data_IF_858793202862
#
_entry.id   IF_858793202862
#
_cell.length_a   1.000
_cell.length_b   1.000
_cell.length_c   1.000
_cell.angle_alpha   90.00
_cell.angle_beta   90.00
_cell.angle_gamma   90.00
#
_symmetry.space_group_name_H-M   'P 1'
#
loop_
_entity.id
_entity.type
_entity.pdbx_description
1 polymer ?
#
# COMPACT_ATOMS: atom_id res chain seq x y z
N UNK A 1 -37.75 30.09 5.30
CA UNK A 1 -37.14 29.00 5.04
C UNK A 1 -36.53 28.90 5.72
N UNK A 2 -36.32 27.36 6.22
CA UNK A 2 -35.13 27.28 7.12
C UNK A 2 -33.63 26.58 6.23
N UNK A 3 -32.61 26.94 6.07
CA UNK A 3 -32.08 26.45 5.14
C UNK A 3 -31.30 25.22 5.53
N UNK A 4 -31.74 23.84 4.93
CA UNK A 4 -31.06 22.73 4.94
C UNK A 4 -30.42 22.49 4.55
N UNK A 5 -29.21 22.61 5.87
CA UNK A 5 -27.87 22.53 5.89
C UNK A 5 -27.46 20.68 5.41
N UNK A 6 -26.99 20.35 3.68
CA UNK A 6 -26.21 19.36 3.49
C UNK A 6 -25.21 19.40 3.64
N UNK A 7 -24.75 18.23 4.12
CA UNK A 7 -23.12 17.44 4.54
C UNK A 7 -23.08 16.18 3.30
N UNK A 8 -22.01 16.61 1.97
CA UNK A 8 -21.66 15.40 1.44
C UNK A 8 -20.50 14.19 2.49
N UNK A 9 -21.25 13.37 2.80
CA UNK A 9 -20.89 12.22 4.42
C UNK A 9 -19.17 11.58 2.92
N UNK A 10 -18.86 11.47 1.77
CA UNK A 10 -18.23 11.18 1.17
C UNK A 10 -16.51 12.15 1.85
N UNK A 11 -17.21 13.48 1.26
CA UNK A 11 -16.24 14.26 1.68
C UNK A 11 -15.70 14.65 3.19
N UNK A 12 -16.56 14.30 4.15
CA UNK A 12 -16.65 14.83 5.33
C UNK A 12 -15.30 13.38 5.94
N UNK A 13 -16.04 12.13 5.29
CA UNK A 13 -15.09 11.23 6.28
C UNK A 13 -13.38 11.39 5.40
N UNK A 14 -13.49 11.44 4.23
CA UNK A 14 -12.18 11.31 3.29
C UNK A 14 -11.65 12.68 3.91
N UNK A 15 -11.69 13.91 3.91
CA UNK A 15 -11.25 15.23 4.98
C UNK A 15 -10.43 14.53 6.18
N UNK A 16 -11.08 13.61 7.28
CA UNK A 16 -10.98 13.17 8.57
C UNK A 16 -9.84 12.15 8.40
N UNK A 17 -9.73 11.43 7.23
CA UNK A 17 -8.59 10.65 6.89
C UNK A 17 -7.52 11.27 6.60
N UNK A 18 -7.50 12.83 6.16
CA UNK A 18 -6.31 13.15 5.75
C UNK A 18 -5.54 14.09 6.50
N UNK A 19 -6.50 14.39 7.25
CA UNK A 19 -5.87 14.88 8.50
C UNK A 19 -5.31 14.11 9.36
N UNK A 20 -5.72 12.91 9.25
CA UNK A 20 -5.15 11.64 10.45
C UNK A 20 -3.80 11.18 9.55
N UNK A 21 -3.59 10.85 8.73
CA UNK A 21 -2.71 10.48 7.51
C UNK A 21 -1.37 11.64 7.78
N UNK A 22 -1.73 12.60 7.66
CA UNK A 22 -1.34 14.29 7.75
C UNK A 22 0.01 14.16 9.39
N UNK A 23 -0.98 13.54 10.03
CA UNK A 23 -0.67 13.72 11.31
C UNK A 23 0.43 12.57 11.67
N UNK A 24 0.21 11.07 11.27
CA UNK A 24 0.75 9.90 10.89
C UNK A 24 2.05 10.40 9.82
N UNK A 25 2.27 10.76 8.96
CA UNK A 25 3.37 11.31 8.66
C UNK A 25 4.33 11.98 9.04
N UNK A 26 3.82 13.18 9.73
CA UNK A 26 4.66 14.53 10.29
C UNK A 26 5.43 13.16 11.22
N UNK A 27 4.48 12.50 12.20
CA UNK A 27 5.29 11.79 13.43
C UNK A 27 6.36 10.27 13.00
N UNK A 28 5.99 10.28 11.92
CA UNK A 28 6.88 9.10 11.49
C UNK A 28 7.98 9.76 10.78
N UNK A 29 8.13 11.03 10.46
CA UNK A 29 9.24 11.28 10.08
C UNK A 29 9.82 12.24 10.92
N UNK A 30 9.29 12.58 12.00
CA UNK A 30 10.00 13.46 13.39
C UNK A 30 10.84 11.57 13.88
N UNK A 31 10.16 10.84 13.74
CA UNK A 31 10.67 9.48 14.39
C UNK A 31 12.15 8.75 13.81
N UNK A 32 12.43 9.59 12.19
CA UNK A 32 13.26 8.78 11.07
C UNK A 32 12.75 7.49 10.86
N UNK A 33 11.24 7.24 11.00
CA UNK A 33 10.97 6.21 10.02
C UNK A 33 9.90 6.37 8.80
N UNK A 34 10.70 5.52 7.65
CA UNK A 34 10.29 5.49 6.43
C UNK A 34 9.01 5.09 6.44
N UNK A 35 7.56 5.15 6.30
CA UNK A 35 6.83 4.43 6.03
C UNK A 35 6.30 3.88 4.45
N UNK A 36 6.10 2.74 3.69
CA UNK A 36 6.16 2.67 2.57
C UNK A 36 4.73 1.61 2.04
N UNK A 37 3.63 2.68 0.89
CA UNK A 37 2.33 1.93 0.95
C UNK A 37 2.55 1.05 -0.25
N UNK A 38 2.81 -0.12 -0.33
CA UNK A 38 2.77 -0.81 -1.72
C UNK A 38 1.41 -1.64 -1.89
N UNK A 39 0.63 -1.15 -3.31
CA UNK A 39 -0.53 -1.40 -4.10
C UNK A 39 -0.78 -2.17 -5.70
N UNK A 40 -1.76 -2.41 -5.56
CA UNK A 40 -1.88 -3.87 -6.52
C UNK A 40 -3.48 -4.30 -6.55
N UNK A 41 -3.34 -4.93 -7.94
CA UNK A 41 -4.13 -5.87 -7.95
C UNK A 41 -3.52 -6.95 -7.16
N UNK A 42 -4.72 -8.21 -7.13
CA UNK A 42 -4.53 -9.46 -6.44
C UNK A 42 -3.93 -10.26 -7.50
N UNK A 43 -2.88 -10.95 -6.73
CA UNK A 43 -1.88 -11.45 -7.78
C UNK A 43 -0.30 -11.06 -8.45
N UNK A 44 -0.79 -9.61 -8.40
CA UNK A 44 0.49 -8.95 -9.34
C UNK A 44 2.17 -9.31 -8.38
N UNK A 45 2.40 -9.59 -7.33
CA UNK A 45 3.24 -10.50 -6.56
C UNK A 45 3.98 -9.41 -5.45
N UNK A 46 2.93 -8.60 -4.87
CA UNK A 46 3.45 -7.67 -3.37
C UNK A 46 4.00 -8.61 -2.21
N UNK A 47 3.83 -9.58 -2.13
CA UNK A 47 4.32 -10.65 -0.70
C UNK A 47 5.90 -11.19 -1.42
N UNK A 48 5.86 -11.48 -2.64
CA UNK A 48 7.05 -11.77 -3.17
C UNK A 48 8.31 -10.98 -3.17
N UNK A 49 7.83 -9.85 -3.63
CA UNK A 49 8.86 -8.44 -4.15
C UNK A 49 9.09 -8.05 -2.65
N UNK A 50 8.05 -7.69 -1.49
CA UNK A 50 8.23 -7.10 -0.11
C UNK A 50 9.38 -8.68 0.87
N UNK A 51 9.22 -9.43 0.61
CA UNK A 51 10.14 -10.65 0.73
C UNK A 51 11.51 -10.52 0.64
N UNK A 52 11.68 -10.25 -0.77
CA UNK A 52 13.02 -10.01 -0.77
C UNK A 52 13.62 -8.93 -1.01
N UNK A 53 12.84 -7.78 -1.09
CA UNK A 53 13.23 -6.23 -0.74
C UNK A 53 13.48 -6.25 0.64
N UNK A 54 13.04 -6.75 1.76
CA UNK A 54 12.90 -6.86 2.98
C UNK A 54 14.18 -7.56 3.61
N UNK A 55 14.43 -8.49 3.33
CA UNK A 55 15.61 -9.69 3.29
C UNK A 55 16.93 -9.10 2.66
N UNK A 56 17.02 -8.10 1.43
CA UNK A 56 17.92 -7.25 1.13
C UNK A 56 18.54 -5.90 1.81
N UNK A 57 17.24 -5.41 2.65
CA UNK A 57 17.30 -4.14 3.41
C UNK A 57 17.83 -4.72 4.95
N UNK A 58 17.27 -5.65 5.09
CA UNK A 58 18.19 -6.21 6.69
C UNK A 58 19.81 -6.73 6.50
N UNK A 59 19.61 -7.58 5.17
CA UNK A 59 21.44 -7.52 5.00
C UNK A 59 22.11 -6.16 5.27
N UNK A 60 21.26 -4.83 4.98
CA UNK A 60 22.52 -3.85 5.24
C UNK A 60 22.15 -3.38 6.68
N UNK A 61 21.39 -3.59 7.59
CA UNK A 61 21.54 -3.63 8.67
C UNK A 61 20.27 -1.98 8.92
N UNK A 62 19.03 -2.78 7.92
CA UNK A 62 18.17 -1.70 7.89
C UNK A 62 17.13 -2.39 8.44
N UNK A 63 16.42 -1.64 9.96
CA UNK A 63 15.24 -2.31 10.47
C UNK A 63 14.00 -1.94 10.06
N UNK A 64 13.11 -3.31 9.64
CA UNK A 64 11.77 -3.31 8.14
C UNK A 64 11.01 -3.80 9.66
N UNK A 65 9.91 -3.43 9.42
CA UNK A 65 8.57 -4.29 9.85
C UNK A 65 7.27 -3.77 8.65
N UNK A 66 6.18 -4.81 8.46
CA UNK A 66 5.38 -4.97 7.52
C UNK A 66 3.97 -5.07 8.25
N UNK A 67 3.37 -4.02 8.16
CA UNK A 67 1.90 -3.75 8.01
C UNK A 67 0.70 -4.54 6.90
N UNK A 68 0.18 -5.50 7.06
CA UNK A 68 -0.28 -6.84 5.98
C UNK A 68 -2.03 -6.14 6.21
N UNK A 69 -2.76 -5.76 5.07
CA UNK A 69 -4.05 -5.24 5.40
C UNK A 69 -4.14 -6.66 4.25
N UNK A 70 -5.46 -7.65 4.91
CA UNK A 70 -6.35 -8.43 4.22
C UNK A 70 -7.60 -8.57 4.53
N UNK A 71 -8.80 -8.71 3.91
CA UNK A 71 -9.77 -8.99 4.11
C UNK A 71 -10.13 -10.15 5.10
N UNK A 72 -9.44 -11.62 4.99
CA UNK A 72 -9.78 -12.37 6.12
C UNK A 72 -8.40 -13.75 6.10
N UNK A 73 -7.67 -13.49 4.79
CA UNK A 73 -6.74 -14.40 4.63
C UNK A 73 -5.43 -14.06 5.90
N UNK A 74 -4.40 -14.97 6.22
CA UNK A 74 -3.27 -14.77 7.02
C UNK A 74 -1.94 -15.11 6.57
N UNK A 75 -2.42 -15.87 5.20
CA UNK A 75 -1.32 -16.45 4.11
C UNK A 75 0.00 -15.90 3.88
N UNK A 76 -0.39 -14.05 3.65
CA UNK A 76 1.18 -13.32 3.34
C UNK A 76 1.77 -13.05 4.59
N UNK A 77 1.06 -13.57 6.08
CA UNK A 77 1.54 -13.03 7.41
C UNK A 77 2.52 -14.16 7.38
N UNK A 78 2.02 -15.11 7.72
CA UNK A 78 2.63 -16.52 8.10
C UNK A 78 3.76 -16.57 6.92
N UNK A 79 4.20 -16.02 5.82
CA UNK A 79 4.97 -16.15 4.85
C UNK A 79 6.43 -15.11 5.43
N UNK A 80 5.98 -13.99 5.78
CA UNK A 80 6.50 -12.93 6.35
C UNK A 80 7.12 -13.43 7.82
N UNK A 81 6.53 -14.11 8.74
CA UNK A 81 6.49 -14.68 9.68
C UNK A 81 8.26 -15.70 9.46
N UNK A 82 7.69 -16.96 8.41
CA UNK A 82 8.60 -17.45 8.10
C UNK A 82 10.20 -17.48 7.41
N UNK A 83 9.67 -16.02 6.79
CA UNK A 83 11.28 -15.23 6.64
C UNK A 83 11.81 -14.53 7.76
N UNK A 84 11.28 -14.69 8.98
CA UNK A 84 11.67 -13.91 10.19
C UNK A 84 11.66 -12.54 10.09
N UNK A 85 10.52 -12.15 9.67
CA UNK A 85 10.11 -10.54 9.13
C UNK A 85 8.88 -9.98 10.28
N UNK A 86 9.16 -9.09 11.28
CA UNK A 86 8.20 -9.03 11.64
C UNK A 86 7.25 -8.15 10.96
N UNK A 87 5.64 -8.81 11.19
CA UNK A 87 4.84 -8.24 10.78
C UNK A 87 3.19 -8.50 11.19
N UNK A 88 2.23 -7.41 11.20
CA UNK A 88 0.98 -7.19 11.72
C UNK A 88 0.13 -7.21 10.53
N UNK A 89 -0.99 -8.07 10.85
CA UNK A 89 -1.96 -8.21 10.34
C UNK A 89 -2.97 -7.32 10.14
N UNK A 90 -3.88 -7.06 9.76
CA UNK A 90 -4.94 -5.95 9.75
C UNK A 90 -6.03 -6.77 8.84
N UNK A 91 -6.79 -7.36 9.88
CA UNK A 91 -8.34 -7.89 9.35
C UNK A 91 -9.36 -6.95 8.97
N UNK A 92 -9.40 -6.42 7.82
CA UNK A 92 -10.47 -5.01 7.21
C UNK A 92 -11.73 -5.40 7.32
N UNK A 93 -11.89 -6.44 7.52
CA UNK A 93 -13.62 -6.84 8.07
C UNK A 93 -14.54 -6.96 7.15
N UNK A 94 -13.87 -6.97 5.65
CA UNK A 94 -14.34 -6.81 4.35
C UNK A 94 -14.33 -5.63 3.65
N UNK A 95 -13.30 -4.26 4.41
CA UNK A 95 -12.90 -3.08 3.80
C UNK A 95 -12.03 -3.92 2.32
N UNK A 96 -12.26 -2.93 1.48
CA UNK A 96 -11.53 -3.15 0.47
C UNK A 96 -9.99 -2.54 -0.39
N UNK A 97 -9.68 -1.60 1.21
CA UNK A 97 -8.56 -0.69 1.17
C UNK A 97 -8.26 -0.51 3.10
N UNK A 98 -6.98 -0.05 2.77
CA UNK A 98 -6.70 0.51 4.06
C UNK A 98 -6.39 1.58 4.44
N UNK A 99 -6.86 2.44 5.76
CA UNK A 99 -7.34 3.96 5.66
C UNK A 99 -6.18 4.48 6.56
N UNK A 100 -5.67 5.43 7.59
CA UNK A 100 -5.05 6.19 8.14
C UNK A 100 -5.11 5.74 9.78
N UNK A 101 -6.64 5.64 10.12
CA UNK A 101 -7.12 4.74 10.97
C UNK A 101 -6.35 3.45 11.18
N UNK A 102 -6.42 2.50 10.27
CA UNK A 102 -5.91 1.12 10.47
C UNK A 102 -4.39 1.35 10.65
N UNK A 103 -4.02 1.91 9.58
CA UNK A 103 -2.25 2.30 9.66
C UNK A 103 -1.81 2.12 11.24
N UNK A 104 -2.60 3.77 12.06
CA UNK A 104 -2.01 4.02 13.39
C UNK A 104 -2.46 2.45 14.12
N UNK A 105 -3.38 1.97 14.37
CA UNK A 105 -3.84 0.94 14.79
C UNK A 105 -2.57 -0.13 14.62
N UNK A 106 -2.11 -0.68 13.28
CA UNK A 106 -1.19 -1.08 12.89
C UNK A 106 0.88 -0.83 13.51
N UNK A 107 0.75 0.47 13.78
CA UNK A 107 1.85 1.17 13.99
C UNK A 107 2.25 1.39 15.35
N UNK A 108 0.78 1.46 16.48
CA UNK A 108 1.33 1.09 17.57
C UNK A 108 1.01 -0.57 17.89
N UNK A 109 0.95 -1.48 17.32
CA UNK A 109 1.17 -2.83 17.57
C UNK A 109 2.67 -3.46 17.06
N UNK A 110 2.92 -2.81 16.37
CA UNK A 110 4.59 -2.77 16.26
C UNK A 110 5.17 -2.31 16.78
N UNK A 111 5.07 -1.54 17.86
CA UNK A 111 5.74 -0.49 18.48
C UNK A 111 6.67 -0.15 17.60
N UNK A 112 6.57 1.06 16.48
CA UNK A 112 7.39 1.10 15.53
C UNK A 112 8.71 2.22 16.00
N UNK A 113 8.68 2.61 17.23
CA UNK A 113 9.76 3.10 17.68
C UNK A 113 10.84 2.15 17.72
N UNK A 114 12.34 2.65 16.68
CA UNK A 114 13.19 1.42 16.36
C UNK A 114 12.91 0.85 15.12
N UNK A 115 12.09 1.01 14.23
CA UNK A 115 11.92 0.62 12.88
C UNK A 115 12.52 1.78 11.91
N UNK A 116 13.43 1.32 10.87
CA UNK A 116 13.92 2.73 9.62
C UNK A 116 13.06 2.52 8.33
N UNK A 117 12.36 1.46 8.87
CA UNK A 117 11.28 1.28 7.34
C UNK A 117 10.22 0.54 7.99
N UNK A 118 8.90 1.22 7.56
CA UNK A 118 7.90 0.36 8.11
C UNK A 118 7.35 0.24 6.26
N UNK A 119 6.69 -1.18 5.99
CA UNK A 119 6.02 -1.56 4.53
C UNK A 119 4.69 -1.83 4.81
N UNK A 120 3.32 -0.88 3.88
CA UNK A 120 2.03 -1.77 3.79
C UNK A 120 1.77 -2.05 2.41
N UNK A 121 1.59 -3.76 3.15
CA UNK A 121 1.25 -4.31 2.04
C UNK A 121 -0.17 -3.97 1.74
N UNK A 122 -0.42 -2.94 1.31
CA UNK A 122 -2.37 -2.72 0.81
C UNK A 122 -3.11 -4.12 0.39
N UNK A 123 -4.37 -3.75 0.90
CA UNK A 123 -5.65 -5.18 -0.21
C UNK A 123 -5.13 -5.09 -1.29
N UNK A 124 -5.30 -5.92 -2.02
CA UNK A 124 -4.86 -5.78 -4.12
C UNK A 124 -6.74 -5.93 -4.59
N UNK A 125 -5.94 -4.26 -4.74
CA UNK A 125 -7.28 -3.30 -5.23
C UNK A 125 -6.60 -2.22 -6.05
N UNK A 126 -7.18 -1.91 -7.36
CA UNK A 126 -6.64 -0.97 -8.13
C UNK A 126 -7.77 0.71 -8.27
N UNK A 127 -8.44 0.24 -7.00
CA UNK A 127 -9.44 1.27 -7.13
C UNK A 127 -9.59 1.90 -5.64
N UNK A 128 -10.13 1.05 -4.54
CA UNK A 128 -10.33 1.68 -3.02
C UNK A 128 -9.06 2.51 -2.81
N UNK A 129 -8.10 1.64 -2.70
CA UNK A 129 -6.88 2.43 -2.00
C UNK A 129 -6.16 3.81 -2.74
N UNK A 130 -6.71 4.06 -3.54
CA UNK A 130 -6.36 4.95 -4.27
C UNK A 130 -7.21 6.55 -3.75
N UNK A 131 -8.25 6.37 -3.03
CA UNK A 131 -9.27 7.49 -2.52
C UNK A 131 -8.68 7.74 -1.12
N UNK A 132 -7.90 6.92 -0.43
CA UNK A 132 -7.53 7.05 0.75
C UNK A 132 -6.07 7.00 0.99
N UNK A 133 -6.25 8.28 1.66
CA UNK A 133 -4.37 8.54 2.47
C UNK A 133 -4.15 7.49 3.42
N UNK A 134 -2.73 7.08 3.79
CA UNK A 134 -2.92 5.68 4.13
C UNK A 134 -1.68 6.56 5.91
N UNK A 135 -1.16 7.79 5.51
CA UNK A 135 -0.38 8.38 5.91
C UNK A 135 1.16 7.69 5.43
N UNK A 136 1.58 7.13 4.43
CA UNK A 136 2.88 6.54 3.77
C UNK A 136 3.61 7.98 3.15
N UNK A 137 4.93 7.82 3.46
CA UNK A 137 5.49 8.65 2.76
C UNK A 137 5.54 8.62 1.44
N UNK A 138 5.83 7.59 1.10
CA UNK A 138 5.39 7.22 -0.63
C UNK A 138 4.82 5.96 -0.63
N UNK A 139 3.76 5.92 -2.12
CA UNK A 139 3.37 5.04 -3.07
C UNK A 139 4.05 4.06 -3.66
N UNK A 140 3.58 3.03 -3.97
CA UNK A 140 4.21 1.84 -4.90
C UNK A 140 3.20 1.45 -5.54
N UNK A 141 2.65 1.20 -6.57
CA UNK A 141 2.32 0.36 -7.08
C UNK A 141 2.55 -0.81 -7.97
N UNK A 142 1.97 -1.86 -8.09
CA UNK A 142 2.79 -3.09 -8.90
C UNK A 142 1.45 -3.11 -10.29
N UNK A 143 1.94 -3.55 -10.99
CA UNK A 143 1.42 -3.29 -12.26
C UNK A 143 2.04 -4.90 -12.55
N UNK A 144 1.11 -6.31 -12.97
CA UNK A 144 1.87 -7.35 -13.77
C UNK A 144 1.65 -7.26 -14.90
N UNK A 145 2.78 -8.17 -15.79
CA UNK A 145 2.30 -7.85 -17.94
C UNK A 145 1.21 -8.49 -17.71
N UNK A 146 1.02 -9.80 -17.06
CA UNK A 146 -0.52 -10.41 -17.28
C UNK A 146 -1.52 -9.61 -17.37
N UNK A 147 -1.78 -8.70 -16.15
CA UNK A 147 -3.33 -7.94 -16.30
C UNK A 147 -3.02 -6.94 -17.28
N UNK A 148 -1.86 -7.06 -18.49
CA UNK A 148 -2.02 -5.52 -19.13
C UNK A 148 -1.70 -4.52 -19.24
N UNK A 149 -1.01 -3.64 -19.93
CA UNK A 149 -0.89 -1.69 -20.03
C UNK A 149 -2.47 -1.15 -19.96
N UNK A 150 -3.05 -1.24 -20.51
CA UNK A 150 -4.60 -1.02 -20.61
C UNK A 150 -4.68 -0.55 -19.25
N UNK A 151 -4.32 -1.20 -18.04
CA UNK A 151 -5.15 -0.45 -16.68
C UNK A 151 -4.52 0.74 -16.02
N UNK A 152 -4.12 1.70 -17.29
CA UNK A 152 -3.49 3.01 -16.77
C UNK A 152 -4.86 3.82 -17.46
N UNK A 153 -4.95 3.63 -18.07
CA UNK A 153 -6.33 3.79 -18.83
C UNK A 153 -7.87 3.18 -18.08
N UNK A 154 -7.83 2.81 -17.43
CA UNK A 154 -8.84 1.63 -16.49
C UNK A 154 -9.19 2.24 -15.62
N UNK A 155 -8.36 2.50 -14.53
CA UNK A 155 -7.72 2.95 -12.99
C UNK A 155 -7.00 4.06 -12.93
N UNK A 156 -6.95 5.56 -13.84
CA UNK A 156 -6.45 6.51 -13.78
C UNK A 156 -6.08 6.61 -12.40
N UNK A 157 -7.11 7.33 -11.57
CA UNK A 157 -6.92 7.74 -10.20
C UNK A 157 -5.52 7.11 -9.72
N UNK A 158 -5.85 5.78 -9.35
CA UNK A 158 -4.30 4.75 -8.56
C UNK A 158 -2.98 5.30 -9.28
N UNK A 159 -3.12 5.45 -10.98
CA UNK A 159 -1.69 5.60 -11.85
C UNK A 159 -1.23 7.34 -11.80
N UNK A 160 -2.44 7.60 -10.61
CA UNK A 160 -2.06 9.53 -10.79
C UNK A 160 -1.73 9.74 -9.17
N UNK A 161 -2.23 9.01 -8.21
CA UNK A 161 -1.78 8.99 -6.49
C UNK A 161 -0.59 8.16 -6.61
N UNK A 162 -0.02 7.41 -7.68
CA UNK A 162 1.28 6.64 -7.11
C UNK A 162 2.70 7.54 -6.99
N UNK A 163 3.53 7.00 -6.45
CA UNK A 163 5.10 8.02 -6.52
C UNK A 163 5.81 7.13 -7.53
N UNK A 164 5.88 6.01 -6.98
CA UNK A 164 6.74 5.09 -8.21
C UNK A 164 5.59 3.91 -9.02
N UNK A 165 5.50 3.38 -10.23
CA UNK A 165 5.15 2.34 -10.73
C UNK A 165 6.30 1.24 -11.05
N UNK A 166 5.89 -0.23 -10.51
CA UNK A 166 6.83 -1.23 -10.65
C UNK A 166 5.70 -2.32 -11.52
N UNK A 167 6.54 -2.57 -12.33
CA UNK A 167 6.06 -3.13 -13.44
C UNK A 167 6.57 -5.10 -13.60
N UNK A 168 5.49 -5.81 -13.00
CA UNK A 168 6.67 -7.50 -12.38
C UNK A 168 5.53 -8.20 -13.64
N UNK A 169 6.22 -9.32 -13.02
CA UNK A 169 6.38 -10.74 -14.20
C UNK A 169 6.81 -10.39 -15.35
N UNK A 170 8.01 -9.82 -15.53
CA UNK A 170 8.40 -9.45 -17.27
C UNK A 170 8.73 -10.23 -18.26
N UNK A 171 9.14 -11.58 -17.12
CA UNK A 171 9.56 -12.93 -17.69
C UNK A 171 8.20 -12.88 -18.51
N UNK A 172 6.87 -12.86 -18.95
CA UNK A 172 5.68 -12.47 -19.52
C UNK A 172 5.79 -11.77 -20.69
N UNK A 173 6.67 -10.99 -20.68
CA UNK A 173 6.71 -10.05 -21.97
C UNK A 173 7.27 -10.50 -23.11
N UNK A 174 7.90 -11.61 -23.36
CA UNK A 174 8.07 -12.40 -24.78
C UNK A 174 6.80 -12.75 -25.13
N UNK A 175 5.68 -12.61 -26.41
CA UNK A 175 4.59 -12.75 -26.74
C UNK A 175 3.58 -12.55 -26.04
N UNK A 176 3.71 -11.19 -25.41
CA UNK A 176 2.55 -10.51 -24.81
C UNK A 176 2.14 -9.38 -25.66
N UNK A 177 1.09 -9.15 -25.58
CA UNK A 177 0.72 -7.57 -26.37
C UNK A 177 1.06 -6.06 -25.46
N UNK A 178 1.59 -6.53 -24.49
CA UNK A 178 2.16 -5.53 -23.08
C UNK A 178 2.60 -4.73 -23.83
N UNK A 179 2.18 -3.60 -24.02
CA UNK A 179 3.04 -2.38 -24.61
C UNK A 179 3.96 -1.59 -23.28
N UNK A 180 5.22 -1.57 -22.63
CA UNK A 180 6.02 -0.55 -22.22
C UNK A 180 6.45 0.64 -22.22
N UNK A 181 6.34 1.13 -23.74
CA UNK A 181 6.54 2.37 -24.44
C UNK A 181 5.11 3.22 -24.06
N UNK A 182 4.19 2.40 -24.39
CA UNK A 182 2.93 3.10 -24.09
C UNK A 182 2.33 3.36 -22.49
N UNK A 183 2.44 2.53 -21.72
CA UNK A 183 2.60 2.30 -20.36
C UNK A 183 3.23 4.22 -19.52
N UNK A 184 4.44 3.54 -19.93
CA UNK A 184 5.16 5.22 -19.90
C UNK A 184 4.73 6.40 -20.31
N UNK A 185 4.25 6.45 -21.02
CA UNK A 185 3.91 7.87 -22.00
C UNK A 185 2.35 8.05 -21.26
#
# INVERSE_FOLDING_TARGET
>A
MAEIRTIDIKEAVLSENTGLADDLRARLTASETFLLNVMSSPGAGKTTLLLETIRRLRDRGVRTAVIEGDIESTVDSEKMEAAGVKAVQLRTGGACHLDAAMIEAGLNELDVAGYDMVVIENVGNLVCPAEFDTGAHRRVMLLSVPEGHDKAFKYPLMFTVVDCLVVTKTDYLPGSDFDLAALRD
#
